data_IF_995928167658
#
_entry.id   IF_995928167658
#
_cell.length_a   1.000
_cell.length_b   1.000
_cell.length_c   1.000
_cell.angle_alpha   90.00
_cell.angle_beta   90.00
_cell.angle_gamma   90.00
#
_symmetry.space_group_name_H-M   'P 1'
#
loop_
_entity.id
_entity.type
_entity.pdbx_description
1 polymer ?
#
# COMPACT_ATOMS: atom_id res chain seq x y z
N UNK A 1 7.51 -33.57 -7.65
CA UNK A 1 8.82 -33.55 -6.70
C UNK A 1 10.13 -32.79 -7.11
N UNK A 2 10.45 -32.79 -8.15
CA UNK A 2 12.24 -32.07 -8.28
C UNK A 2 11.36 -30.50 -7.96
N UNK A 3 10.59 -29.48 -8.33
CA UNK A 3 10.11 -28.31 -8.11
C UNK A 3 10.04 -27.19 -7.16
N UNK A 4 9.93 -28.24 -5.95
CA UNK A 4 9.71 -27.62 -4.41
C UNK A 4 11.02 -28.02 -3.77
N UNK A 5 12.15 -28.48 -4.19
CA UNK A 5 13.39 -29.06 -3.70
C UNK A 5 14.44 -27.43 -3.63
N UNK A 6 14.54 -26.61 -4.40
CA UNK A 6 14.73 -25.44 -4.24
C UNK A 6 14.66 -24.56 -3.36
N UNK A 7 13.00 -24.65 -3.07
CA UNK A 7 12.60 -23.76 -1.82
C UNK A 7 12.71 -24.05 -0.52
N UNK A 8 12.96 -25.73 -0.78
CA UNK A 8 13.42 -26.05 0.95
C UNK A 8 14.56 -25.76 1.07
N UNK A 9 15.32 -25.77 0.16
CA UNK A 9 16.94 -25.17 0.08
C UNK A 9 17.02 -23.87 0.53
N UNK A 10 16.02 -22.98 -0.01
CA UNK A 10 15.90 -21.36 0.34
C UNK A 10 15.35 -21.59 1.91
N UNK A 11 14.33 -22.62 2.67
CA UNK A 11 13.63 -21.93 3.52
C UNK A 11 15.48 -22.69 4.57
N UNK A 12 15.67 -23.55 4.51
CA UNK A 12 16.75 -23.93 5.10
C UNK A 12 17.74 -23.01 5.44
N UNK A 13 18.32 -22.42 4.52
CA UNK A 13 19.12 -21.19 4.29
C UNK A 13 18.79 -19.75 4.95
N UNK A 14 17.56 -19.59 5.10
CA UNK A 14 16.91 -18.74 5.74
C UNK A 14 16.91 -18.41 7.40
N UNK A 15 16.30 -20.10 7.04
CA UNK A 15 16.17 -20.27 9.02
C UNK A 15 17.63 -20.47 10.09
N UNK A 16 18.99 -20.62 8.61
CA UNK A 16 20.11 -20.26 8.99
C UNK A 16 20.60 -19.41 9.35
N UNK A 17 20.04 -18.22 8.42
CA UNK A 17 20.31 -16.73 8.95
C UNK A 17 19.87 -16.42 9.93
N UNK A 18 18.58 -16.47 10.12
CA UNK A 18 17.47 -16.34 11.23
C UNK A 18 18.25 -16.74 12.71
N UNK A 19 18.75 -18.12 12.85
CA UNK A 19 19.06 -18.67 13.74
C UNK A 19 20.79 -18.12 14.59
N UNK A 20 21.54 -17.34 13.95
CA UNK A 20 23.00 -17.13 13.94
C UNK A 20 23.14 -15.92 13.86
N UNK A 21 24.20 -15.15 14.71
CA UNK A 21 24.42 -14.00 14.04
C UNK A 21 24.48 -13.66 12.48
N UNK A 22 23.70 -12.29 12.21
CA UNK A 22 23.51 -12.14 11.02
C UNK A 22 24.73 -11.60 9.96
N UNK A 23 24.55 -12.45 9.04
CA UNK A 23 25.82 -11.81 8.15
C UNK A 23 24.89 -11.87 6.43
N UNK A 24 25.22 -10.93 6.44
CA UNK A 24 24.60 -9.52 5.43
C UNK A 24 24.80 -10.49 4.09
N UNK A 25 26.10 -11.24 3.57
CA UNK A 25 26.55 -12.15 2.24
C UNK A 25 25.49 -13.30 2.26
N UNK A 26 25.06 -13.29 3.15
CA UNK A 26 24.11 -14.53 3.25
C UNK A 26 22.75 -14.10 3.09
N UNK A 27 22.39 -12.61 3.60
CA UNK A 27 20.71 -12.15 3.36
C UNK A 27 20.66 -12.04 1.91
N UNK A 28 22.11 -11.29 1.60
CA UNK A 28 21.76 -10.75 0.30
C UNK A 28 21.23 -12.41 -0.96
N UNK A 29 22.00 -13.26 -0.56
CA UNK A 29 21.89 -14.79 -1.32
C UNK A 29 20.62 -15.12 -1.40
N UNK A 30 20.02 -15.33 0.08
CA UNK A 30 18.88 -15.44 0.12
C UNK A 30 17.73 -14.88 -0.08
N UNK A 31 17.79 -13.27 -0.51
CA UNK A 31 17.11 -12.47 -0.57
C UNK A 31 17.00 -12.67 -2.48
N UNK A 32 17.66 -12.67 -2.93
CA UNK A 32 17.93 -12.86 -4.75
C UNK A 32 17.32 -14.63 -5.10
N UNK A 33 17.67 -15.23 -4.18
CA UNK A 33 17.25 -16.80 -4.52
C UNK A 33 15.78 -16.57 -4.26
N UNK A 34 15.17 -15.98 -3.16
CA UNK A 34 13.31 -16.20 -3.22
C UNK A 34 12.94 -15.55 -4.14
N UNK A 35 13.47 -14.11 -4.53
CA UNK A 35 12.92 -13.86 -6.10
C UNK A 35 13.29 -14.50 -7.19
N UNK A 36 14.10 -15.02 -7.49
CA UNK A 36 14.20 -15.65 -8.65
C UNK A 36 13.45 -17.10 -8.46
N UNK A 37 13.10 -18.13 -7.48
CA UNK A 37 12.59 -19.22 -6.91
C UNK A 37 11.16 -18.25 -6.99
N UNK A 38 10.31 -17.46 -6.93
CA UNK A 38 9.45 -17.83 -7.43
C UNK A 38 8.48 -17.31 -8.38
N UNK A 39 9.82 -16.77 -9.64
CA UNK A 39 9.23 -16.37 -11.11
C UNK A 39 8.61 -17.87 -11.72
N UNK A 40 9.40 -19.11 -11.67
CA UNK A 40 9.12 -20.19 -12.05
C UNK A 40 7.84 -20.84 -11.86
N UNK A 41 7.34 -20.48 -10.77
CA UNK A 41 5.72 -21.51 -10.00
C UNK A 41 4.72 -20.53 -10.44
N UNK A 42 4.75 -21.03 -11.72
CA UNK A 42 3.35 -20.86 -12.82
C UNK A 42 2.10 -21.51 -12.40
N UNK A 43 2.29 -21.77 -11.77
CA UNK A 43 0.67 -23.15 -11.82
C UNK A 43 -0.32 -22.30 -10.33
N UNK A 44 -1.23 -22.00 -10.97
CA UNK A 44 -2.37 -21.63 -10.08
C UNK A 44 -2.24 -22.58 -8.36
N UNK A 45 -1.70 -23.64 -8.22
CA UNK A 45 -1.94 -24.00 -7.45
C UNK A 45 -0.50 -23.87 -6.41
N UNK A 46 0.51 -22.91 -7.13
CA UNK A 46 1.64 -22.40 -6.38
C UNK A 46 1.08 -20.91 -5.55
N UNK A 47 0.22 -20.49 -6.43
CA UNK A 47 0.19 -18.59 -5.70
C UNK A 47 0.10 -18.56 -4.49
N UNK A 48 -0.49 -19.60 -3.01
CA UNK A 48 -0.55 -18.98 -1.98
C UNK A 48 1.26 -19.06 -1.78
N UNK A 49 2.28 -20.25 -1.96
CA UNK A 49 3.22 -20.17 -2.39
C UNK A 49 4.28 -19.39 -2.88
N UNK A 50 4.27 -18.97 -3.78
CA UNK A 50 4.49 -17.83 -4.39
C UNK A 50 4.19 -16.67 -3.66
N UNK A 51 2.99 -16.41 -2.87
CA UNK A 51 2.77 -15.00 -2.11
C UNK A 51 3.77 -14.99 -1.04
N UNK A 52 3.79 -16.20 -0.40
CA UNK A 52 4.56 -16.40 1.28
C UNK A 52 6.16 -15.92 0.35
N UNK A 53 6.89 -16.37 -0.57
CA UNK A 53 8.12 -16.68 -0.71
C UNK A 53 8.23 -15.18 -1.26
N UNK A 54 7.59 -14.45 -1.98
CA UNK A 54 7.80 -12.70 -2.18
C UNK A 54 7.82 -11.90 -1.01
N UNK A 55 6.78 -12.57 -0.05
CA UNK A 55 6.59 -11.50 1.07
C UNK A 55 7.94 -11.45 2.16
N UNK A 56 8.32 -12.68 1.99
CA UNK A 56 9.85 -13.01 3.01
C UNK A 56 11.09 -12.09 1.98
N UNK A 57 10.74 -12.41 0.75
CA UNK A 57 12.15 -11.82 0.19
C UNK A 57 11.81 -10.36 0.30
N UNK A 58 10.78 -9.52 -0.12
CA UNK A 58 10.39 -7.87 0.29
C UNK A 58 10.52 -7.24 1.28
N UNK A 59 10.60 -8.14 2.50
CA UNK A 59 10.37 -7.96 3.92
C UNK A 59 11.93 -8.11 4.07
N UNK A 60 12.87 -8.88 3.77
CA UNK A 60 14.16 -9.16 3.63
C UNK A 60 15.23 -8.42 3.55
N UNK A 61 14.49 -7.68 1.90
CA UNK A 61 15.25 -6.74 0.94
C UNK A 61 15.40 -5.42 1.78
N UNK A 62 14.79 -5.40 3.17
CA UNK A 62 14.61 -4.07 3.78
C UNK A 62 16.03 -3.89 4.22
N UNK A 63 16.56 -4.82 4.82
CA UNK A 63 17.81 -5.01 5.54
C UNK A 63 18.95 -5.15 4.41
N UNK A 64 19.16 -5.72 3.35
CA UNK A 64 19.88 -5.67 2.63
C UNK A 64 20.26 -4.69 1.71
N UNK A 65 18.82 -3.90 1.68
CA UNK A 65 19.41 -2.42 1.30
C UNK A 65 20.29 -1.28 1.79
N UNK A 66 19.64 -1.78 2.89
CA UNK A 66 19.74 -0.31 4.26
C UNK A 66 20.98 -0.96 4.59
N UNK A 67 22.13 -2.20 4.79
CA UNK A 67 23.05 -2.77 5.14
C UNK A 67 23.44 -2.80 6.81
N UNK A 68 21.91 -2.97 7.11
CA UNK A 68 21.37 -2.82 9.07
C UNK A 68 21.04 -4.56 8.89
N UNK A 69 21.40 -4.95 9.62
CA UNK A 69 21.16 -6.49 10.06
C UNK A 69 19.88 -5.72 11.36
N UNK A 70 18.55 -6.63 11.15
CA UNK A 70 17.27 -6.87 11.80
C UNK A 70 17.54 -6.91 13.43
N UNK A 71 16.70 -6.29 14.10
CA UNK A 71 16.78 -5.45 15.70
C UNK A 71 15.50 -6.81 16.13
N UNK A 72 15.38 -7.72 17.36
CA UNK A 72 14.84 -9.00 17.60
C UNK A 72 13.58 -8.91 16.80
N UNK A 73 12.61 -7.85 17.46
CA UNK A 73 11.20 -7.27 17.09
C UNK A 73 11.33 -7.84 15.72
N UNK A 74 11.93 -7.68 14.68
CA UNK A 74 12.33 -7.71 13.16
C UNK A 74 12.80 -9.19 12.75
N UNK A 75 13.25 -9.88 13.84
CA UNK A 75 13.61 -11.11 13.32
C UNK A 75 12.67 -12.12 14.01
N UNK A 76 11.73 -11.71 14.62
CA UNK A 76 10.58 -12.33 15.26
C UNK A 76 9.23 -12.46 13.43
N UNK A 77 9.62 -11.18 13.07
CA UNK A 77 8.61 -10.79 12.06
C UNK A 77 9.20 -11.61 10.64
N UNK A 78 10.49 -11.87 10.98
CA UNK A 78 10.92 -12.76 9.03
C UNK A 78 10.91 -14.18 9.46
N UNK A 79 11.14 -14.63 10.68
CA UNK A 79 10.23 -15.88 11.26
C UNK A 79 9.55 -16.15 10.90
N UNK A 80 8.16 -15.39 11.57
CA UNK A 80 7.00 -15.78 10.93
C UNK A 80 6.44 -15.61 9.64
N UNK A 81 7.24 -14.75 8.68
CA UNK A 81 6.98 -14.84 7.44
C UNK A 81 7.08 -15.70 6.60
N UNK A 82 8.79 -16.60 6.92
CA UNK A 82 9.49 -17.77 6.79
C UNK A 82 8.52 -18.80 7.38
N UNK A 83 7.93 -18.95 8.68
CA UNK A 83 7.10 -20.28 9.00
C UNK A 83 5.74 -20.18 7.88
N UNK A 84 5.11 -18.95 7.47
CA UNK A 84 4.07 -18.99 6.52
C UNK A 84 4.57 -19.34 5.16
N UNK A 85 6.01 -19.48 4.79
CA UNK A 85 6.27 -19.86 3.21
C UNK A 85 6.38 -21.59 3.92
N UNK A 86 7.18 -21.60 4.95
CA UNK A 86 7.22 -23.18 5.12
C UNK A 86 5.75 -24.35 4.94
N UNK A 87 4.58 -23.37 5.40
CA UNK A 87 3.18 -24.15 6.04
C UNK A 87 2.68 -23.86 4.63
N UNK A 88 3.00 -23.12 3.64
CA UNK A 88 2.33 -23.19 2.21
C UNK A 88 2.60 -24.96 1.04
N UNK A 89 4.53 -24.45 1.72
CA UNK A 89 5.04 -25.57 1.13
C UNK A 89 4.88 -26.95 1.45
N UNK A 90 4.87 -27.43 3.01
CA UNK A 90 3.82 -28.46 3.45
C UNK A 90 2.67 -29.15 3.15
N UNK A 91 1.86 -27.65 2.71
CA UNK A 91 0.59 -27.94 2.11
C UNK A 91 0.16 -28.89 0.74
N UNK A 92 1.77 -28.03 -0.16
CA UNK A 92 1.55 -28.34 -1.05
C UNK A 92 1.81 -30.26 -1.25
N UNK A 93 3.49 -30.47 -0.49
CA UNK A 93 3.70 -31.37 -0.61
C UNK A 93 2.07 -32.82 0.27
N UNK A 94 1.47 -32.16 0.98
CA UNK A 94 0.41 -33.38 1.28
C UNK A 94 -0.98 -33.71 0.64
N UNK A 95 -1.13 -32.21 -0.14
CA UNK A 95 -2.02 -32.14 -1.44
C UNK A 95 -1.48 -33.57 -2.58
N UNK A 96 -0.29 -33.36 -2.90
CA UNK A 96 0.42 -34.33 -3.95
C UNK A 96 0.49 -35.37 -3.35
N UNK A 97 0.55 -35.96 -2.30
CA UNK A 97 0.99 -36.88 -2.03
C UNK A 97 -0.65 -37.96 -1.79
N UNK A 98 -1.91 -36.76 -1.44
CA UNK A 98 -3.46 -37.53 -1.36
C UNK A 98 -4.02 -37.59 -2.69
N UNK A 99 -3.25 -37.36 -3.84
CA UNK A 99 -3.83 -36.86 -5.08
C UNK A 99 -3.00 -38.58 -5.79
N UNK A 100 -1.95 -38.68 -5.06
CA UNK A 100 -1.12 -40.52 -5.38
C UNK A 100 -2.05 -41.59 -5.03
N UNK A 101 -3.03 -41.26 -3.76
CA UNK A 101 -3.43 -42.16 -3.06
C UNK A 101 -5.13 -42.44 -2.91
N UNK A 102 -5.85 -41.55 -3.58
CA UNK A 102 -7.26 -41.72 -4.40
C UNK A 102 -7.30 -42.22 -5.61
N UNK A 103 -7.35 -43.55 -5.90
CA UNK A 103 -8.02 -44.30 -7.53
C UNK A 103 -9.36 -43.45 -7.85
N UNK A 104 -9.21 -42.55 -8.48
CA UNK A 104 -10.98 -42.36 -9.12
C UNK A 104 -11.69 -43.10 -9.04
N UNK A 105 -13.15 -42.90 -8.37
CA UNK A 105 -14.11 -43.77 -8.17
C UNK A 105 -15.11 -43.17 -7.33
N UNK A 106 -16.44 -42.83 -7.92
CA UNK A 106 -17.45 -42.69 -7.25
C UNK A 106 -17.51 -41.33 -6.29
N UNK A 107 -18.28 -40.08 -7.18
CA UNK A 107 -19.34 -39.10 -6.41
C UNK A 107 -20.16 -38.64 -7.28
N UNK A 108 -21.21 -40.35 -7.62
CA UNK A 108 -22.24 -39.50 -8.57
C UNK A 108 -23.33 -38.50 -7.37
N UNK A 109 -23.53 -37.37 -7.90
CA UNK A 109 -24.90 -37.04 -7.90
C UNK A 109 -25.93 -36.75 -6.81
N UNK A 110 -25.79 -35.97 -6.00
CA UNK A 110 -26.96 -35.93 -5.22
C UNK A 110 -27.30 -33.99 -5.77
N UNK A 111 -28.59 -33.68 -6.02
CA UNK A 111 -29.26 -32.49 -6.61
C UNK A 111 -29.60 -31.32 -5.20
N UNK A 112 -28.68 -30.46 -5.43
CA UNK A 112 -28.58 -28.89 -4.12
C UNK A 112 -30.56 -28.70 -4.50
N UNK A 113 -31.58 -29.02 -3.84
CA UNK A 113 -32.67 -28.14 -4.20
C UNK A 113 -32.65 -26.35 -3.93
N UNK A 114 -32.60 -25.91 -4.53
CA UNK A 114 -32.52 -24.27 -4.75
C UNK A 114 -34.19 -23.93 -4.06
N UNK A 115 -33.61 -23.08 -2.68
CA UNK A 115 -35.31 -22.71 -2.25
C UNK A 115 -35.51 -21.46 -2.44
N UNK A 116 -36.77 -21.35 -2.46
CA UNK A 116 -37.12 -20.10 -3.04
C UNK A 116 -36.73 -18.61 -2.51
N UNK A 117 -36.95 -17.79 -3.08
CA UNK A 117 -36.38 -16.35 -2.46
C UNK A 117 -37.13 -15.90 -1.47
N UNK A 118 -36.25 -16.26 -0.13
CA UNK A 118 -37.58 -15.33 1.13
C UNK A 118 -37.96 -13.80 0.99
N UNK A 119 -39.17 -13.05 0.93
CA UNK A 119 -39.30 -11.88 0.96
C UNK A 119 -38.81 -11.00 1.28
N UNK A 120 -37.94 -10.05 1.14
CA UNK A 120 -37.72 -8.51 1.83
C UNK A 120 -37.49 -8.70 3.82
N UNK A 121 -36.93 -8.96 4.75
CA UNK A 121 -37.01 -8.60 6.00
C UNK A 121 -36.15 -7.13 6.15
N UNK A 122 -37.30 -6.70 7.27
CA UNK A 122 -37.10 -5.32 7.14
C UNK A 122 -35.23 -5.24 7.39
N UNK A 123 -34.91 -3.95 6.78
CA UNK A 123 -33.56 -3.11 7.00
C UNK A 123 -33.79 -2.98 8.33
N UNK A 124 -32.35 -3.80 9.30
CA UNK A 124 -32.26 -3.28 10.67
C UNK A 124 -32.27 -1.46 10.09
N UNK A 125 -32.12 -0.66 11.49
CA UNK A 125 -32.13 0.31 11.56
C UNK A 125 -30.27 0.30 11.49
N UNK A 126 -29.78 1.57 11.08
CA UNK A 126 -28.11 1.45 10.87
C UNK A 126 -27.40 1.41 12.24
N UNK A 127 -27.02 0.28 12.52
CA UNK A 127 -26.06 0.20 14.14
C UNK A 127 -25.41 1.69 13.79
N UNK A 128 -25.45 2.54 14.83
CA UNK A 128 -24.38 3.11 15.51
C UNK A 128 -23.21 2.76 15.72
N UNK A 129 -22.52 2.94 14.06
CA UNK A 129 -21.10 3.13 13.57
C UNK A 129 -20.61 3.90 14.68
N UNK A 130 -19.49 3.57 15.07
CA UNK A 130 -18.66 4.58 16.82
C UNK A 130 -18.49 5.69 15.05
N UNK A 131 -18.46 7.08 15.33
CA UNK A 131 -18.01 8.29 14.90
C UNK A 131 -16.84 7.97 14.56
N UNK A 132 -16.12 8.14 13.58
CA UNK A 132 -14.73 7.86 13.78
C UNK A 132 -14.37 10.17 13.99
N UNK A 133 -13.53 9.12 15.20
CA UNK A 133 -12.84 10.39 15.81
C UNK A 133 -11.72 10.80 15.34
N UNK A 134 -11.07 12.71 15.81
CA UNK A 134 -9.81 13.05 15.44
C UNK A 134 -9.70 13.51 16.90
N UNK A 135 -8.09 13.65 17.42
CA UNK A 135 -7.41 13.68 18.50
C UNK A 135 -7.05 15.06 17.96
N UNK A 136 -7.19 15.95 18.98
CA UNK A 136 -6.75 17.72 18.94
C UNK A 136 -5.77 17.71 20.07
N UNK A 137 -4.80 18.66 19.65
CA UNK A 137 -3.86 18.51 21.09
C UNK A 137 -4.44 19.94 21.02
N UNK A 138 -4.68 20.86 22.07
CA UNK A 138 -5.33 22.12 22.33
C UNK A 138 -4.79 22.43 23.79
N UNK A 139 -3.71 22.62 24.20
CA UNK A 139 -3.00 23.24 25.25
C UNK A 139 -4.11 24.50 25.76
N UNK A 140 -4.39 25.33 24.99
CA UNK A 140 -5.33 26.40 25.24
C UNK A 140 -6.90 26.03 25.44
N UNK A 141 -7.11 25.27 25.15
CA UNK A 141 -8.90 24.74 25.33
C UNK A 141 -9.63 25.87 24.08
N UNK A 142 -8.99 26.34 23.02
CA UNK A 142 -9.59 27.67 22.55
C UNK A 142 -9.78 27.22 20.88
N UNK A 143 -9.12 26.65 20.90
CA UNK A 143 -9.43 26.26 19.05
C UNK A 143 -10.10 24.93 18.62
N UNK A 144 -10.28 23.88 19.76
CA UNK A 144 -10.73 22.59 19.44
C UNK A 144 -12.22 22.58 19.46
N UNK A 145 -13.03 24.17 20.16
CA UNK A 145 -14.24 23.97 20.15
C UNK A 145 -14.69 24.21 19.30
N UNK A 146 -14.41 25.62 18.02
CA UNK A 146 -14.64 26.07 17.30
C UNK A 146 -14.38 24.93 15.99
N UNK A 147 -13.62 24.15 16.04
CA UNK A 147 -13.16 23.28 14.65
C UNK A 147 -14.26 21.98 14.83
N UNK A 148 -13.84 22.06 16.45
CA UNK A 148 -14.75 20.50 16.87
C UNK A 148 -16.02 20.75 15.89
N UNK A 149 -17.12 21.62 16.02
CA UNK A 149 -18.58 21.99 15.57
C UNK A 149 -18.04 21.67 13.98
N UNK A 150 -17.54 22.04 13.73
CA UNK A 150 -17.54 22.36 11.65
C UNK A 150 -17.23 20.77 11.06
N UNK A 151 -16.51 19.99 12.16
CA UNK A 151 -15.73 18.48 11.78
C UNK A 151 -17.23 18.03 12.29
N UNK A 152 -18.04 17.93 13.10
CA UNK A 152 -19.20 17.07 13.49
C UNK A 152 -19.51 17.27 12.30
N UNK A 153 -20.48 18.52 12.02
CA UNK A 153 -20.98 18.33 10.59
C UNK A 153 -20.74 17.62 9.31
N UNK A 154 -19.54 17.57 9.11
CA UNK A 154 -18.79 16.87 8.70
C UNK A 154 -18.53 15.12 9.08
N UNK A 155 -19.02 14.84 10.18
CA UNK A 155 -19.16 12.99 10.56
C UNK A 155 -18.29 12.69 11.48
N UNK A 156 -17.52 13.61 12.08
CA UNK A 156 -16.05 13.55 12.27
C UNK A 156 -16.34 13.95 14.38
N UNK A 157 -16.16 13.14 15.25
CA UNK A 157 -16.00 13.84 16.69
C UNK A 157 -15.14 13.97 16.59
N UNK A 158 -14.90 15.48 17.72
CA UNK A 158 -13.16 15.87 17.74
C UNK A 158 -13.11 15.85 19.30
N UNK A 159 -11.82 15.24 19.91
CA UNK A 159 -11.21 14.75 21.20
C UNK A 159 -10.74 15.69 21.07
N UNK A 160 -10.52 16.89 22.23
CA UNK A 160 -9.28 17.60 22.65
C UNK A 160 -9.02 17.00 23.52
N UNK A 161 -7.59 17.09 23.64
CA UNK A 161 -6.51 16.90 24.84
C UNK A 161 -5.47 18.05 25.02
N UNK A 162 -5.55 18.39 26.11
CA UNK A 162 -4.65 19.29 26.89
C UNK A 162 -3.07 19.06 26.43
N UNK A 163 -2.54 18.50 26.35
CA UNK A 163 -1.07 17.51 25.74
C UNK A 163 -1.02 16.50 24.88
N UNK A 164 0.12 16.39 25.00
CA UNK A 164 0.70 14.85 24.07
C UNK A 164 1.33 14.55 25.14
N UNK A 165 1.05 12.88 25.59
CA UNK A 165 1.90 12.63 26.48
C UNK A 165 1.55 10.71 26.30
N UNK A 166 2.15 10.06 27.22
CA UNK A 166 1.83 8.47 27.03
C UNK A 166 0.41 7.86 26.91
N UNK A 167 -0.73 8.46 27.05
CA UNK A 167 -2.02 8.23 27.68
C UNK A 167 -2.62 8.50 26.23
N UNK A 168 -2.08 9.65 25.17
CA UNK A 168 -2.64 9.79 23.89
C UNK A 168 -2.25 8.65 23.08
N UNK A 169 -0.98 7.91 23.52
CA UNK A 169 -0.50 6.91 22.64
C UNK A 169 -2.31 5.50 23.00
N UNK A 170 -2.06 5.09 23.80
CA UNK A 170 -3.66 4.44 24.51
C UNK A 170 -4.80 4.88 23.23
N UNK A 171 -5.02 5.88 22.87
CA UNK A 171 -6.51 6.69 22.51
C UNK A 171 -5.38 6.31 20.94
N UNK A 172 -4.55 7.01 20.31
CA UNK A 172 -3.94 7.09 18.99
C UNK A 172 -4.46 5.29 18.62
N UNK A 173 -4.02 4.28 19.27
CA UNK A 173 -4.30 2.55 18.94
C UNK A 173 -5.75 2.48 19.15
N UNK A 174 -6.67 3.24 18.99
CA UNK A 174 -7.78 2.96 18.79
C UNK A 174 -8.66 2.82 17.33
N UNK A 175 -9.43 2.20 16.98
CA UNK A 175 -9.61 1.81 15.65
C UNK A 175 -10.80 2.84 14.67
N UNK A 176 -11.61 3.48 16.19
CA UNK A 176 -12.67 4.60 15.52
C UNK A 176 -11.59 5.91 15.16
N UNK A 177 -10.33 6.10 16.02
CA UNK A 177 -9.20 7.37 15.69
C UNK A 177 -8.73 7.33 14.20
N UNK A 178 -8.93 8.66 13.51
CA UNK A 178 -8.54 8.65 12.26
C UNK A 178 -7.65 9.61 12.19
N UNK A 179 -6.84 10.47 13.19
CA UNK A 179 -6.23 11.49 12.92
C UNK A 179 -6.24 12.14 14.36
N UNK A 180 -4.76 13.00 14.29
CA UNK A 180 -4.31 13.47 14.90
C UNK A 180 -3.97 14.94 14.51
N UNK A 181 -4.43 15.83 15.49
CA UNK A 181 -4.39 17.62 15.15
C UNK A 181 -3.08 17.99 15.84
N UNK A 182 -2.20 18.45 15.94
CA UNK A 182 -1.06 18.97 16.64
C UNK A 182 -0.57 20.03 16.56
N UNK A 183 -0.17 20.91 17.40
CA UNK A 183 0.20 22.25 17.36
C UNK A 183 1.88 21.98 16.89
N UNK A 184 2.75 23.22 16.25
CA UNK A 184 3.62 22.83 15.42
C UNK A 184 4.63 22.85 17.09
N UNK A 185 4.38 23.28 18.09
CA UNK A 185 5.15 23.44 19.38
C UNK A 185 5.24 22.15 19.99
N UNK A 186 4.16 21.26 19.28
CA UNK A 186 3.86 19.76 20.04
C UNK A 186 5.04 18.59 19.54
N UNK A 187 5.84 19.54 17.99
CA UNK A 187 6.45 18.44 17.10
C UNK A 187 7.62 17.52 17.73
N UNK A 188 8.39 18.12 18.65
CA UNK A 188 9.45 17.53 19.37
C UNK A 188 8.79 17.08 20.67
N UNK A 189 8.00 17.13 21.22
CA UNK A 189 7.66 16.00 22.03
C UNK A 189 6.76 14.52 21.13
N UNK A 190 5.97 14.99 20.13
CA UNK A 190 5.84 14.14 19.22
C UNK A 190 6.73 13.25 18.55
N UNK A 191 8.00 13.57 18.57
CA UNK A 191 8.91 12.14 17.78
C UNK A 191 9.93 11.91 19.39
N UNK A 192 9.79 12.39 20.25
CA UNK A 192 10.14 11.81 21.34
C UNK A 192 9.30 10.84 21.90
N UNK A 193 8.06 10.98 21.48
CA UNK A 193 7.35 9.99 22.22
C UNK A 193 7.36 8.77 20.89
N UNK A 194 7.83 9.07 20.05
CA UNK A 194 7.47 8.09 18.59
C UNK A 194 9.04 6.90 18.86
N UNK A 195 9.69 8.00 19.36
CA UNK A 195 11.17 7.31 19.88
C UNK A 195 10.88 6.29 21.23
N UNK A 196 10.36 6.40 21.72
CA UNK A 196 9.79 5.92 23.06
C UNK A 196 8.93 4.58 23.33
N UNK A 197 8.15 4.54 22.06
CA UNK A 197 7.14 3.70 22.28
C UNK A 197 6.26 3.47 20.90
N UNK A 198 7.11 2.00 20.39
CA UNK A 198 7.33 1.72 18.91
C UNK A 198 5.55 1.17 18.63
N UNK A 199 5.01 1.24 19.71
CA UNK A 199 3.36 1.39 19.13
C UNK A 199 3.11 2.11 18.54
N UNK A 200 3.15 3.56 19.14
CA UNK A 200 2.58 4.83 18.16
C UNK A 200 3.24 4.79 16.57
N UNK A 201 4.26 3.99 16.45
CA UNK A 201 4.88 4.05 14.94
C UNK A 201 3.79 3.53 13.97
N UNK A 202 3.07 2.28 14.63
CA UNK A 202 1.91 1.59 13.89
C UNK A 202 0.25 2.47 13.59
N UNK A 203 0.42 3.21 14.88
CA UNK A 203 -0.90 4.36 14.82
C UNK A 203 -0.54 4.86 14.10
N UNK A 204 0.53 5.90 13.91
CA UNK A 204 1.14 7.05 13.15
C UNK A 204 0.88 6.28 11.59
N UNK A 205 1.18 5.35 11.19
CA UNK A 205 0.94 5.00 9.76
C UNK A 205 -0.91 4.78 9.35
N UNK A 206 -1.41 4.52 10.40
CA UNK A 206 -2.95 4.65 10.42
C UNK A 206 -3.87 5.81 10.52
N UNK A 207 -3.26 6.38 10.97
CA UNK A 207 -3.70 7.80 11.42
C UNK A 207 -3.28 8.82 10.39
N UNK A 208 -4.27 9.79 10.54
CA UNK A 208 -3.92 11.38 9.53
C UNK A 208 -2.87 11.99 10.40
N UNK A 209 -1.67 12.90 9.99
CA UNK A 209 -1.08 13.64 11.33
C UNK A 209 -1.04 15.14 10.65
N UNK A 210 -2.16 15.96 11.08
CA UNK A 210 -2.24 17.62 10.89
C UNK A 210 -1.02 18.52 11.65
N UNK A 211 -0.59 19.55 11.73
CA UNK A 211 0.04 20.48 12.01
C UNK A 211 -0.19 21.61 11.98
N UNK A 212 -0.96 22.41 12.90
CA UNK A 212 -1.09 23.89 12.98
C UNK A 212 -0.53 24.62 13.69
N UNK A 213 -0.45 25.76 13.13
CA UNK A 213 0.61 26.68 13.32
C UNK A 213 0.08 28.02 13.55
N UNK A 214 0.75 29.04 13.95
CA UNK A 214 -0.32 30.58 14.13
C UNK A 214 1.20 31.52 13.45
N UNK A 215 1.87 30.68 12.44
CA UNK A 215 2.94 31.48 11.67
C UNK A 215 3.12 30.66 10.29
N UNK A 216 3.31 31.16 9.13
CA UNK A 216 4.03 30.48 8.00
C UNK A 216 5.31 30.19 8.16
N UNK A 217 5.77 29.55 8.80
CA UNK A 217 7.39 29.91 8.92
C UNK A 217 8.48 28.35 7.90
N UNK A 218 8.77 28.68 7.14
CA UNK A 218 9.64 27.38 6.13
C UNK A 218 10.33 26.43 6.97
N UNK A 219 10.70 27.07 8.50
CA UNK A 219 10.80 25.79 9.38
C UNK A 219 10.07 24.81 9.61
N UNK A 220 8.98 25.77 10.05
CA UNK A 220 7.92 24.51 10.89
C UNK A 220 7.24 23.84 9.77
N UNK A 221 7.18 24.63 8.53
CA UNK A 221 6.51 23.26 7.55
C UNK A 221 7.57 22.08 7.18
N UNK A 222 9.27 22.59 7.36
CA UNK A 222 9.71 21.63 6.66
C UNK A 222 10.03 20.26 7.94
N UNK A 223 9.71 21.26 9.98
CA UNK A 223 9.87 19.73 10.81
C UNK A 223 8.17 19.28 10.87
N UNK A 224 7.05 19.95 10.03
CA UNK A 224 5.92 18.55 10.05
C UNK A 224 5.95 17.54 9.12
N UNK A 225 6.56 18.28 8.03
CA UNK A 225 7.15 16.94 7.01
C UNK A 225 7.80 15.97 7.11
N UNK A 226 9.00 15.76 8.14
CA UNK A 226 9.68 15.36 8.49
C UNK A 226 8.80 14.37 9.54
N UNK A 227 8.04 15.40 10.31
CA UNK A 227 7.44 14.16 11.60
C UNK A 227 6.56 13.60 10.72
N UNK A 228 6.07 13.50 9.23
CA UNK A 228 5.61 12.80 8.92
C UNK A 228 4.16 13.77 8.58
N UNK A 229 3.87 14.40 8.39
CA UNK A 229 2.56 15.35 8.49
C UNK A 229 1.98 15.26 6.93
N UNK A 230 0.84 14.82 7.28
CA UNK A 230 -0.44 15.09 6.11
C UNK A 230 -0.82 16.45 5.82
N UNK A 231 -0.85 17.31 6.81
CA UNK A 231 -1.36 18.84 6.57
C UNK A 231 -0.39 19.80 7.21
N UNK A 232 -0.29 20.42 6.32
CA UNK A 232 0.44 22.03 7.36
C UNK A 232 -0.65 22.85 7.65
N UNK A 233 -1.37 23.42 8.58
CA UNK A 233 -2.09 24.68 8.02
C UNK A 233 -2.05 25.81 9.18
N UNK A 234 -1.76 26.51 8.64
CA UNK A 234 -1.59 28.11 9.57
C UNK A 234 -3.00 28.65 10.16
N UNK A 235 -3.30 28.97 11.21
CA UNK A 235 -4.47 30.11 11.97
C UNK A 235 -3.53 31.43 12.27
N UNK A 236 -4.92 32.24 13.02
CA UNK A 236 -6.31 32.12 11.94
C UNK A 236 -6.88 31.83 10.70
N UNK A 237 -7.54 31.42 11.06
CA UNK A 237 -8.15 30.79 9.65
C UNK A 237 -9.74 30.43 9.01
N UNK A 238 -10.47 30.61 8.26
CA UNK A 238 -12.03 30.15 8.21
C UNK A 238 -11.87 28.61 8.70
N UNK A 239 -12.76 28.25 10.00
CA UNK A 239 -12.30 26.94 10.60
C UNK A 239 -13.51 26.14 9.52
N UNK A 240 -14.31 26.43 8.24
CA UNK A 240 -15.44 25.64 8.00
C UNK A 240 -14.63 25.45 6.73
N UNK A 241 -13.44 25.45 6.30
CA UNK A 241 -12.89 25.54 4.90
C UNK A 241 -11.59 24.63 5.65
N UNK A 242 -10.96 24.94 6.82
CA UNK A 242 -9.94 24.05 7.01
C UNK A 242 -10.66 22.77 7.63
N UNK A 243 -11.95 22.47 7.88
CA UNK A 243 -12.36 20.67 8.77
C UNK A 243 -12.61 20.72 7.50
N UNK A 244 -12.93 21.34 6.30
CA UNK A 244 -13.49 20.51 4.74
C UNK A 244 -11.94 19.84 4.01
N UNK A 245 -10.69 20.97 4.09
CA UNK A 245 -9.43 20.82 3.87
C UNK A 245 -8.79 19.23 5.02
N UNK A 246 -8.77 19.31 6.53
CA UNK A 246 -8.77 17.85 7.24
C UNK A 246 -9.60 16.77 6.75
N UNK A 247 -10.64 16.91 6.02
CA UNK A 247 -11.58 15.77 5.99
C UNK A 247 -11.19 15.23 4.44
N UNK A 248 -11.07 15.82 3.53
CA UNK A 248 -10.36 15.76 2.06
C UNK A 248 -9.38 14.96 2.47
N UNK A 249 -8.13 15.44 3.34
CA UNK A 249 -7.14 14.73 3.51
C UNK A 249 -7.11 13.37 4.02
N UNK A 250 -8.29 13.32 4.65
CA UNK A 250 -8.20 11.80 5.58
C UNK A 250 -9.01 10.94 4.58
N UNK A 251 -9.98 11.54 3.77
CA UNK A 251 -10.32 10.81 2.79
C UNK A 251 -9.34 10.37 1.75
N UNK A 252 -8.99 10.57 0.91
CA UNK A 252 -7.39 11.17 -0.04
C UNK A 252 -6.45 9.63 1.20
N UNK A 253 -6.28 10.04 2.46
CA UNK A 253 -5.62 8.92 3.14
C UNK A 253 -6.01 7.62 3.43
N UNK A 254 -7.18 7.65 3.82
CA UNK A 254 -7.73 6.27 3.88
C UNK A 254 -8.34 5.48 2.27
N UNK A 255 -8.33 6.25 1.82
CA UNK A 255 -9.16 5.47 0.01
C UNK A 255 -7.55 4.86 -0.56
N UNK A 256 -7.70 3.44 -0.63
CA UNK A 256 -6.22 3.10 -1.28
C UNK A 256 -6.16 3.44 -2.84
N UNK A 257 -5.08 3.31 -3.04
CA UNK A 257 -4.36 4.08 -3.93
C UNK A 257 -5.05 3.13 -5.44
N UNK A 258 -5.07 3.62 -6.47
CA UNK A 258 -5.78 2.58 -7.35
C UNK A 258 -4.85 2.55 -8.66
N UNK A 259 -4.75 1.12 -8.65
CA UNK A 259 -3.27 0.68 -9.48
C UNK A 259 -4.21 0.01 -10.80
N UNK A 260 -3.83 1.11 -12.00
CA UNK A 260 -4.28 -0.22 -13.08
C UNK A 260 -3.31 -1.06 -13.63
N UNK A 261 -3.26 -2.55 -14.35
CA UNK A 261 -2.39 -3.28 -14.36
C UNK A 261 -2.30 -3.45 -15.79
N UNK A 262 -1.81 -3.14 -16.80
CA UNK A 262 -1.84 -3.84 -18.13
C UNK A 262 -0.74 -4.35 -18.31
N UNK A 263 -0.70 -5.58 -18.73
CA UNK A 263 0.86 -7.21 -19.36
C UNK A 263 -0.30 -8.16 -19.48
N UNK A 264 0.27 -8.49 -20.90
CA UNK A 264 -0.50 -10.01 -21.49
C UNK A 264 -0.16 -10.86 -20.79
N UNK A 265 1.67 -11.25 -19.61
CA UNK A 265 1.54 -11.84 -19.22
C UNK A 265 0.88 -12.34 -17.69
N UNK A 266 -0.02 -13.31 -18.15
CA UNK A 266 -0.94 -13.40 -16.33
C UNK A 266 0.05 -13.82 -15.43
N UNK A 267 0.97 -14.45 -15.46
CA UNK A 267 1.72 -14.49 -14.61
C UNK A 267 2.66 -13.32 -13.93
N UNK A 268 2.93 -12.70 -14.70
CA UNK A 268 3.57 -11.31 -14.18
C UNK A 268 2.46 -10.54 -13.85
N UNK A 269 1.36 -10.32 -14.20
CA UNK A 269 0.31 -9.48 -13.57
C UNK A 269 -0.44 -9.99 -12.24
N UNK A 270 -0.31 -11.58 -12.22
CA UNK A 270 -0.51 -11.99 -10.69
C UNK A 270 0.57 -11.86 -9.45
N UNK A 271 1.76 -12.01 -10.00
CA UNK A 271 3.09 -11.32 -9.15
C UNK A 271 2.81 -9.95 -9.26
N UNK A 272 2.33 -8.82 -9.35
CA UNK A 272 2.27 -7.24 -10.07
C UNK A 272 1.54 -7.14 -8.88
N UNK A 273 -0.04 -7.86 -8.98
CA UNK A 273 -1.07 -7.22 -8.80
C UNK A 273 -0.97 -7.71 -6.76
N UNK A 274 -0.41 -8.97 -6.67
CA UNK A 274 -0.39 -9.65 -5.41
C UNK A 274 0.39 -8.24 -4.57
N UNK A 275 1.41 -7.89 -4.90
CA UNK A 275 2.55 -7.04 -4.32
C UNK A 275 1.91 -5.62 -3.93
N UNK A 276 1.03 -5.30 -4.98
CA UNK A 276 -0.02 -4.00 -4.59
C UNK A 276 -0.99 -3.62 -3.90
N UNK A 277 -1.69 -5.19 -4.42
CA UNK A 277 -2.25 -5.30 -3.04
C UNK A 277 -1.91 -5.04 -1.32
N UNK A 278 -1.12 -5.88 -0.83
CA UNK A 278 -0.44 -5.72 0.16
C UNK A 278 0.31 -4.81 0.11
N UNK A 279 0.31 -4.27 -0.27
CA UNK A 279 0.40 -2.33 -0.24
C UNK A 279 -0.94 -2.16 0.08
N UNK A 280 -1.63 -2.35 0.28
CA UNK A 280 -3.18 -1.22 0.37
C UNK A 280 -3.78 -0.95 -0.78
N UNK A 281 -3.18 -1.65 -2.22
CA UNK A 281 -3.91 -0.76 -3.16
C UNK A 281 -4.83 -1.72 -3.80
N UNK A 282 -5.94 -0.75 -4.03
CA UNK A 282 -7.05 -1.23 -4.95
C UNK A 282 -6.39 -1.50 -6.97
N UNK A 283 -6.52 -2.57 -6.90
CA UNK A 283 -5.48 -3.34 -8.23
C UNK A 283 -6.73 -4.06 -9.23
N UNK A 284 -6.68 -2.99 -10.40
CA UNK A 284 -7.51 -3.78 -11.88
C UNK A 284 -6.39 -4.20 -12.60
N UNK A 285 -6.69 -5.59 -13.16
CA UNK A 285 -5.24 -6.04 -13.97
C UNK A 285 -6.06 -6.26 -15.59
N UNK A 286 -5.30 -6.22 -16.44
CA UNK A 286 -5.87 -6.57 -17.82
C UNK A 286 -4.75 -6.96 -18.57
N UNK A 287 -4.96 -8.29 -18.83
CA UNK A 287 -4.07 -8.99 -19.98
C UNK A 287 -4.72 -8.89 -21.48
N UNK A 288 -5.68 -8.13 -21.82
CA UNK A 288 -5.85 -7.65 -23.21
C UNK A 288 -5.91 -6.24 -23.51
N UNK A 289 -4.84 -5.78 -24.42
CA UNK A 289 -4.52 -4.43 -24.42
C UNK A 289 -5.30 -3.38 -24.77
N UNK A 290 -6.95 -4.06 -25.58
CA UNK A 290 -7.85 -3.53 -25.86
C UNK A 290 -8.71 -3.08 -25.41
N UNK A 291 -8.51 -3.97 -23.94
CA UNK A 291 -9.81 -3.65 -22.76
C UNK A 291 -9.49 -2.54 -22.00
N UNK A 292 -8.03 -1.81 -21.77
CA UNK A 292 -7.39 -0.97 -21.39
C UNK A 292 -8.34 0.53 -21.38
N UNK A 293 -8.72 1.11 -22.38
CA UNK A 293 -10.03 2.25 -22.27
C UNK A 293 -10.77 1.65 -21.91
N UNK A 294 -11.99 0.89 -22.19
CA UNK A 294 -13.08 0.23 -21.98
C UNK A 294 -13.14 0.72 -20.24
N UNK A 295 -11.75 -0.18 -19.88
CA UNK A 295 -11.54 -0.26 -18.56
C UNK A 295 -11.82 0.91 -17.79
N UNK A 296 -11.29 2.52 -18.19
CA UNK A 296 -11.39 3.50 -18.01
C UNK A 296 -12.59 4.30 -17.35
N UNK A 297 -13.99 3.66 -18.20
CA UNK A 297 -15.02 4.18 -17.82
C UNK A 297 -15.45 3.83 -16.55
N UNK A 298 -14.61 2.60 -15.52
CA UNK A 298 -15.73 2.36 -14.22
C UNK A 298 -14.58 2.54 -13.36
N UNK A 299 -13.26 2.75 -14.10
CA UNK A 299 -11.83 2.21 -13.22
C UNK A 299 -11.49 3.65 -13.17
N UNK A 300 -10.80 4.79 -12.13
CA UNK A 300 -10.22 6.12 -12.51
C UNK A 300 -9.05 5.64 -11.86
N UNK A 301 -7.66 4.97 -12.27
CA UNK A 301 -6.85 4.56 -11.52
C UNK A 301 -5.60 5.82 -11.19
N UNK A 302 -4.94 5.94 -10.28
CA UNK A 302 -4.41 7.01 -9.69
C UNK A 302 -2.43 6.48 -10.09
N UNK A 303 -2.29 5.47 -10.69
CA UNK A 303 -1.59 5.11 -11.26
C UNK A 303 -1.37 3.90 -12.51
N UNK A 304 -1.08 4.14 -13.34
CA UNK A 304 -0.65 2.66 -14.22
C UNK A 304 0.25 2.50 -14.83
N UNK A 305 0.30 1.10 -14.63
CA UNK A 305 1.57 0.26 -14.83
C UNK A 305 1.40 -0.30 -16.41
N UNK A 306 2.49 -0.54 -17.10
CA UNK A 306 1.89 -0.55 -18.34
C UNK A 306 3.05 -1.76 -19.13
N UNK A 307 3.23 -3.00 -19.39
CA UNK A 307 4.02 -3.69 -20.37
C UNK A 307 4.71 -2.96 -21.49
N UNK A 308 5.68 -2.86 -21.98
CA UNK A 308 5.92 -2.44 -23.31
C UNK A 308 6.09 -3.37 -24.26
N UNK A 309 5.82 -4.82 -24.09
CA UNK A 309 6.05 -5.45 -24.78
C UNK A 309 4.62 -6.55 -25.34
N UNK A 310 4.07 -6.12 -25.74
CA UNK A 310 2.35 -6.79 -25.92
C UNK A 310 2.15 -7.26 -27.15
N UNK A 311 1.51 -8.25 -27.75
CA UNK A 311 0.75 -8.51 -28.87
C UNK A 311 0.14 -7.97 -29.60
N UNK A 312 0.00 -7.30 -30.88
CA UNK A 312 -1.19 -6.31 -30.96
C UNK A 312 -1.24 -4.85 -31.04
N UNK A 313 -0.78 -4.47 -29.93
CA UNK A 313 -0.71 -3.19 -29.39
C UNK A 313 0.34 -3.11 -28.08
N UNK A 314 1.73 -2.25 -28.96
CA UNK A 314 2.43 -1.89 -28.31
C UNK A 314 1.99 -1.03 -26.84
N UNK A 315 2.63 -1.33 -25.65
CA UNK A 315 2.85 -0.14 -24.85
C UNK A 315 3.26 1.43 -25.25
N UNK A 316 4.03 1.46 -25.99
CA UNK A 316 3.97 2.94 -26.37
C UNK A 316 2.92 3.31 -27.35
N UNK A 317 2.11 2.70 -28.16
CA UNK A 317 1.05 2.98 -28.84
C UNK A 317 -0.30 3.50 -27.63
N UNK A 318 -0.69 2.13 -26.40
CA UNK A 318 -1.06 2.14 -25.37
C UNK A 318 -0.85 3.53 -24.96
N UNK A 319 0.31 3.93 -24.35
CA UNK A 319 1.13 4.97 -23.89
C UNK A 319 0.18 6.33 -24.60
N UNK A 320 0.09 6.18 -25.76
CA UNK A 320 -0.33 7.66 -26.23
C UNK A 320 -1.55 7.47 -26.31
N UNK A 321 -2.57 6.93 -26.43
CA UNK A 321 -3.75 6.73 -26.38
C UNK A 321 -4.50 6.87 -24.86
N UNK A 322 -3.34 6.50 -23.73
CA UNK A 322 -3.51 7.41 -22.45
C UNK A 322 -3.44 8.74 -22.13
N UNK A 323 -2.44 9.36 -23.02
CA UNK A 323 -2.26 10.56 -23.06
C UNK A 323 -3.07 11.17 -23.81
N UNK A 324 -3.79 10.97 -24.82
CA UNK A 324 -4.91 11.47 -26.04
C UNK A 324 -6.03 11.71 -24.70
N UNK A 325 -6.73 10.38 -24.00
CA UNK A 325 -7.78 10.45 -23.11
C UNK A 325 -7.79 11.13 -22.01
N UNK A 326 -8.85 12.22 -21.95
CA UNK A 326 -8.97 13.01 -21.07
C UNK A 326 -9.03 12.66 -19.90
N UNK A 327 -9.48 11.26 -19.30
CA UNK A 327 -9.37 10.58 -17.71
C UNK A 327 -8.08 10.34 -17.28
N UNK A 328 -7.05 10.33 -18.01
CA UNK A 328 -5.70 9.34 -17.93
C UNK A 328 -4.41 10.30 -18.04
N UNK A 329 -4.83 12.00 -18.80
CA UNK A 329 -3.91 12.60 -19.65
C UNK A 329 -2.76 12.75 -18.65
N UNK A 330 -3.05 13.19 -17.42
CA UNK A 330 -2.04 13.38 -16.62
C UNK A 330 -2.08 12.19 -15.24
N UNK A 331 -2.38 10.88 -15.64
CA UNK A 331 -1.84 9.38 -14.79
C UNK A 331 -0.81 9.19 -14.74
N UNK A 332 0.11 9.17 -14.07
CA UNK A 332 1.07 8.60 -14.40
C UNK A 332 1.17 7.50 -14.38
N UNK A 333 2.03 7.01 -15.80
CA UNK A 333 2.04 5.70 -16.37
C UNK A 333 3.62 5.32 -16.20
N UNK A 334 3.76 4.02 -15.50
CA UNK A 334 4.96 3.46 -15.09
C UNK A 334 5.26 2.65 -15.76
N UNK A 335 6.19 2.39 -17.13
CA UNK A 335 6.82 1.24 -18.04
C UNK A 335 6.96 0.03 -17.52
N UNK A 336 7.21 -0.89 -17.53
CA UNK A 336 7.47 -1.90 -17.51
C UNK A 336 8.37 -2.60 -18.78
N UNK A 337 9.43 -3.10 -18.89
CA UNK A 337 10.38 -3.95 -19.47
C UNK A 337 11.72 -4.73 -19.38
N UNK A 338 11.37 -5.98 -20.36
CA UNK A 338 12.61 -6.64 -20.14
C UNK A 338 13.77 -6.48 -20.64
N UNK A 339 13.52 -5.12 -21.41
CA UNK A 339 14.78 -4.53 -21.99
C UNK A 339 15.64 -3.12 -20.96
N UNK A 340 17.08 -4.01 -20.73
CA UNK A 340 17.66 -2.86 -19.87
C UNK A 340 18.64 -1.58 -21.40
N UNK A 341 17.97 -1.54 -22.02
CA UNK A 341 18.30 -0.76 -23.56
C UNK A 341 18.06 0.57 -22.96
N UNK A 342 18.86 1.30 -22.37
CA UNK A 342 19.18 3.09 -22.12
C UNK A 342 18.42 3.87 -23.29
N UNK A 343 18.48 3.39 -24.20
CA UNK A 343 17.76 3.94 -26.04
C UNK A 343 16.41 4.17 -25.75
N UNK A 344 15.69 2.64 -25.08
CA UNK A 344 14.29 2.32 -25.59
C UNK A 344 13.73 3.46 -23.88
N UNK A 345 14.63 3.36 -23.01
CA UNK A 345 14.09 3.94 -21.46
C UNK A 345 14.01 5.31 -21.65
N UNK A 346 14.99 5.63 -22.85
CA UNK A 346 14.96 7.07 -23.27
C UNK A 346 13.57 7.56 -24.35
N UNK A 347 13.43 7.03 -25.23
CA UNK A 347 12.54 6.64 -25.88
C UNK A 347 10.95 6.87 -25.60
N UNK A 348 10.86 6.32 -24.20
CA UNK A 348 9.26 5.61 -23.58
C UNK A 348 9.27 7.03 -22.73
N UNK A 349 10.19 7.37 -21.99
CA UNK A 349 10.02 8.25 -21.37
C UNK A 349 9.24 10.22 -22.08
N UNK A 350 10.61 10.06 -23.41
CA UNK A 350 9.95 10.99 -24.09
C UNK A 350 8.84 11.03 -24.75
N UNK A 351 8.02 9.54 -24.82
CA UNK A 351 6.87 9.42 -25.11
C UNK A 351 5.82 9.57 -24.31
N UNK A 352 6.16 10.25 -23.02
CA UNK A 352 5.36 10.60 -21.95
C UNK A 352 5.60 9.33 -21.02
N UNK A 353 6.14 8.44 -20.72
CA UNK A 353 5.98 8.06 -19.69
C UNK A 353 6.75 8.70 -18.26
N UNK A 354 6.12 8.14 -17.12
CA UNK A 354 6.85 9.09 -15.81
C UNK A 354 7.78 8.18 -15.54
N UNK A 355 7.49 6.87 -15.08
CA UNK A 355 8.59 6.18 -14.92
C UNK A 355 9.10 4.76 -16.16
N UNK A 356 9.93 3.87 -15.28
CA UNK A 356 10.53 2.73 -16.05
C UNK A 356 11.39 1.94 -15.70
N UNK A 357 10.27 0.55 -15.07
CA UNK A 357 10.90 -0.35 -14.32
C UNK A 357 11.63 -1.68 -15.08
N UNK A 358 12.77 -2.35 -15.13
CA UNK A 358 12.83 -3.37 -15.70
C UNK A 358 13.03 -4.60 -15.58
N UNK A 359 12.05 -5.84 -16.00
CA UNK A 359 12.15 -7.31 -15.09
C UNK A 359 13.68 -7.61 -15.25
N UNK A 360 13.65 -8.61 -14.19
CA UNK A 360 12.80 -9.04 -12.72
C UNK A 360 12.73 -7.70 -12.03
N UNK A 361 11.50 -7.49 -11.56
CA UNK A 361 10.15 -5.99 -10.33
C UNK A 361 10.97 -6.90 -9.52
N UNK A 362 11.56 -5.71 -8.59
CA UNK A 362 11.81 -6.29 -6.99
C UNK A 362 10.62 -5.74 -6.35
N UNK A 363 10.14 -6.43 -5.27
CA UNK A 363 8.53 -5.86 -4.67
C UNK A 363 8.87 -4.77 -4.40
N UNK A 364 10.35 -4.24 -3.36
CA UNK A 364 10.16 -2.95 -2.77
C UNK A 364 10.17 -1.62 -3.89
N UNK A 365 11.33 -1.87 -4.88
CA UNK A 365 10.97 -0.71 -6.12
C UNK A 365 9.91 -0.77 -6.88
N UNK A 366 9.08 -1.80 -6.75
CA UNK A 366 7.75 -1.77 -7.70
C UNK A 366 6.82 -1.01 -6.68
N UNK A 367 6.70 -1.09 -5.48
CA UNK A 367 5.59 -0.38 -4.57
C UNK A 367 6.18 1.00 -4.23
N UNK A 368 7.41 1.22 -4.06
CA UNK A 368 7.87 2.89 -4.06
C UNK A 368 7.95 3.68 -5.27
N UNK A 369 8.02 2.97 -6.26
CA UNK A 369 7.87 3.67 -7.64
C UNK A 369 6.27 3.98 -7.94
N UNK A 370 5.63 2.97 -7.40
CA UNK A 370 4.10 3.37 -7.87
C UNK A 370 3.31 3.79 -6.73
N UNK A 371 3.61 3.66 -5.73
CA UNK A 371 2.88 4.48 -4.72
C UNK A 371 3.22 5.73 -4.39
N UNK A 372 4.61 6.38 -4.72
CA UNK A 372 5.25 7.93 -4.71
C UNK A 372 4.33 8.20 -5.74
N UNK A 373 4.26 7.68 -7.02
CA UNK A 373 3.46 8.52 -8.15
C UNK A 373 1.81 8.56 -8.15
N UNK A 374 1.58 7.54 -7.90
CA UNK A 374 0.02 7.50 -7.16
C UNK A 374 -0.25 8.30 -6.18
N UNK A 375 0.59 8.66 -5.05
CA UNK A 375 0.53 9.94 -4.34
C UNK A 375 0.37 11.05 -4.82
N UNK A 376 1.27 11.33 -5.97
CA UNK A 376 1.30 12.48 -6.40
C UNK A 376 0.40 12.94 -7.32
N UNK A 377 -0.03 11.80 -8.10
CA UNK A 377 -1.40 11.70 -9.09
C UNK A 377 -2.21 12.72 -8.20
N UNK A 378 -2.82 11.96 -7.05
CA UNK A 378 -4.24 12.23 -6.04
C UNK A 378 -3.67 13.44 -5.92
N UNK A 379 -2.91 13.29 -5.77
CA UNK A 379 -2.54 15.24 -4.90
C UNK A 379 -3.17 16.57 -5.87
N UNK A 380 -2.19 15.75 -7.08
CA UNK A 380 -2.45 17.14 -8.16
C UNK A 380 -3.47 17.15 -9.19
N UNK A 381 -4.58 15.96 -8.88
CA UNK A 381 -6.25 15.67 -8.67
C UNK A 381 -6.65 17.08 -7.60
N UNK A 382 -6.38 16.93 -6.81
CA UNK A 382 -7.09 17.50 -5.58
C UNK A 382 -6.37 18.93 -5.61
N UNK A 383 -6.00 19.35 -6.03
CA UNK A 383 -4.93 20.19 -6.12
C UNK A 383 -5.88 21.28 -7.01
N UNK A 384 -5.95 20.65 -8.30
CA UNK A 384 -6.52 21.30 -9.27
C UNK A 384 -8.07 21.54 -9.31
N UNK A 385 -8.86 20.63 -7.82
CA UNK A 385 -10.39 20.83 -7.69
C UNK A 385 -10.24 22.03 -6.98
N UNK A 386 -9.37 22.58 -5.80
CA UNK A 386 -9.51 22.67 -5.08
C UNK A 386 -7.89 24.24 -5.04
N UNK A 387 -8.39 25.49 -5.45
CA UNK A 387 -7.42 26.73 -5.25
C UNK A 387 -6.51 26.61 -4.09
N UNK A 388 -7.64 26.00 -3.29
CA UNK A 388 -5.91 26.48 -1.87
C UNK A 388 -6.12 25.43 -1.59
N UNK A 389 -5.55 24.00 -2.24
CA UNK A 389 -5.10 22.77 -1.63
C UNK A 389 -3.68 23.19 -1.02
N UNK A 390 -3.40 22.16 0.27
CA UNK A 390 -2.19 22.28 0.74
C UNK A 390 -1.45 21.59 -0.28
N UNK A 391 0.12 22.05 0.14
CA UNK A 391 0.84 21.90 -0.78
C UNK A 391 1.61 20.38 -0.05
N UNK A 392 1.84 19.29 -0.80
CA UNK A 392 2.51 17.86 0.06
C UNK A 392 3.36 18.06 0.75
N UNK A 393 3.86 17.30 2.01
CA UNK A 393 4.37 17.70 2.96
C UNK A 393 5.77 17.05 2.67
N UNK A 394 5.79 15.93 1.74
CA UNK A 394 6.28 14.80 1.05
C UNK A 394 6.95 15.04 -0.07
#
# INVERSE_FOLDING_TARGET
>A
MSELEPLKQLEHDARGLLSRPWDMAIADNVCERAEQLAEPLNDPRHGSLVEATLGFAAYLSAFTDSRVGPVESRRIQLEALLDAMTEQLQRLETSTALEILTPFSELTSEPMLFDQPETPSETPAPSKRSADTLIFIDPTGRDAGALGLSLEDVGYVVQPLLRLDRQTGQWLSKPEVKGLILPAAGLDVWDKLLQLDPSLDQARRRIGLFVVARSDEPRLRLRAGQAGADGFFVLPRDVDSLAKEIVEVLRDRLDPYRALIVDDDVSMTMVVESVLRRSGMDTRVINDPTLALPMLETFTPDVILLDLHMPGISGLELLSLFRAHTKTAFTPVVLISGDENQERRYETLTAGGDDYLIKPLRPKHLVAAVIGRAQRSRWLRRALRNSNAPLPLR
#
